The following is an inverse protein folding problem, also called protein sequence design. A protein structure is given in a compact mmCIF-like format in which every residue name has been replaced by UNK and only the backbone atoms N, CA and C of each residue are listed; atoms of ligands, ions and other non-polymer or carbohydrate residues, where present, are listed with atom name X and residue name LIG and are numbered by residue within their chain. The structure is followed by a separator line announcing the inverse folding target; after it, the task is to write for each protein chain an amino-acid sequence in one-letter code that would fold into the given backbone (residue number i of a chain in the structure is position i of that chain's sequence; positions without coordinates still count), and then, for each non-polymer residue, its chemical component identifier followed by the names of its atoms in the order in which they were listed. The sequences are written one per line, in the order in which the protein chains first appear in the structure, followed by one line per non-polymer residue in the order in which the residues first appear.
data_IF_682779186090
#
_entry.id   IF_682779186090
#
_cell.length_a   1.000
_cell.length_b   1.000
_cell.length_c   1.000
_cell.angle_alpha   90.00
_cell.angle_beta   90.00
_cell.angle_gamma   90.00
#
_symmetry.space_group_name_H-M   'P 1'
#
loop_
_entity.id
_entity.type
_entity.pdbx_description
1 polymer ?
#
# COMPACT_ATOMS: atom_id res chain seq x y z
N UNK A 1 10.26 -0.85 10.35
CA UNK A 1 8.96 -1.62 9.49
C UNK A 1 9.60 -1.93 7.78
N UNK A 2 10.37 -1.54 7.16
CA UNK A 2 11.13 -1.14 6.03
C UNK A 2 12.00 -2.49 5.86
N UNK A 3 12.81 -3.07 6.90
CA UNK A 3 13.34 -4.38 6.55
C UNK A 3 12.53 -5.65 6.71
N UNK A 4 11.52 -5.35 7.23
CA UNK A 4 10.56 -6.26 7.61
C UNK A 4 9.58 -6.45 6.24
N UNK A 5 9.08 -5.40 6.02
CA UNK A 5 8.46 -5.55 4.16
C UNK A 5 9.27 -6.24 3.58
N UNK A 6 10.72 -6.01 3.49
CA UNK A 6 11.64 -6.45 2.16
C UNK A 6 11.63 -8.08 2.66
N UNK A 7 11.91 -8.45 4.14
CA UNK A 7 12.16 -9.64 4.47
C UNK A 7 10.47 -10.65 3.96
N UNK A 8 9.74 -9.66 3.81
CA UNK A 8 8.52 -10.72 3.66
C UNK A 8 8.02 -10.89 1.99
N UNK A 9 8.55 -9.90 1.31
CA UNK A 9 8.12 -9.94 0.15
C UNK A 9 9.59 -9.82 -1.12
N UNK A 10 9.93 -9.77 -0.34
CA UNK A 10 11.35 -10.22 -1.55
C UNK A 10 11.48 -11.04 -2.14
N UNK A 11 11.20 -12.38 -1.36
CA UNK A 11 10.84 -13.66 -1.87
C UNK A 11 10.25 -14.06 -3.08
N UNK A 12 9.28 -12.64 -3.26
CA UNK A 12 8.09 -12.78 -4.11
C UNK A 12 8.60 -11.79 -5.50
N UNK A 13 9.79 -11.67 -5.43
CA UNK A 13 9.82 -10.56 -6.70
C UNK A 13 10.28 -11.19 -7.71
N UNK A 14 10.14 -12.76 -7.94
CA UNK A 14 10.37 -13.61 -9.44
C UNK A 14 9.17 -13.71 -9.88
N UNK A 15 8.93 -13.44 -11.61
CA UNK A 15 7.75 -14.00 -11.96
C UNK A 15 7.38 -15.84 -11.63
N UNK A 16 8.35 -16.53 -11.17
CA UNK A 16 7.80 -17.76 -11.09
C UNK A 16 7.38 -17.98 -9.44
N UNK A 17 7.12 -17.12 -8.40
CA UNK A 17 6.48 -16.51 -7.49
C UNK A 17 4.99 -16.16 -7.61
N UNK A 18 4.22 -15.69 -8.73
CA UNK A 18 3.30 -15.10 -9.13
C UNK A 18 1.98 -16.15 -8.34
N UNK A 19 1.99 -17.25 -8.80
CA UNK A 19 0.96 -18.26 -8.03
C UNK A 19 0.88 -17.68 -6.64
N UNK A 20 2.10 -17.71 -5.54
CA UNK A 20 2.43 -17.54 -4.15
C UNK A 20 1.60 -16.18 -4.00
N UNK A 21 1.64 -15.03 -4.49
CA UNK A 21 1.00 -13.92 -4.77
C UNK A 21 -0.29 -13.62 -4.89
N UNK A 22 -1.10 -14.52 -5.84
CA UNK A 22 -2.22 -14.25 -6.47
C UNK A 22 -2.81 -15.40 -5.14
N UNK A 23 -1.90 -15.89 -4.29
CA UNK A 23 -2.65 -17.10 -3.43
C UNK A 23 -3.04 -16.46 -2.28
N UNK A 24 -2.02 -15.28 -2.27
CA UNK A 24 -1.77 -14.66 -0.54
C UNK A 24 -3.24 -13.39 -0.99
N UNK A 25 -2.87 -12.77 -2.23
CA UNK A 25 -3.89 -11.44 -2.11
C UNK A 25 -5.39 -12.35 -1.92
N UNK A 26 -5.71 -13.21 -2.94
CA UNK A 26 -7.08 -13.62 -3.60
C UNK A 26 -7.88 -14.62 -1.89
N UNK A 27 -6.92 -15.17 -0.93
CA UNK A 27 -6.96 -15.48 0.45
C UNK A 27 -7.44 -14.21 1.47
N UNK A 28 -7.26 -13.07 1.63
CA UNK A 28 -6.99 -11.74 2.71
C UNK A 28 -8.42 -10.88 2.40
N UNK A 29 -9.17 -11.21 0.87
CA UNK A 29 -10.12 -10.26 0.80
C UNK A 29 -10.72 -10.70 -0.27
N UNK A 30 -12.33 -10.61 -0.63
CA UNK A 30 -13.12 -10.80 -1.66
C UNK A 30 -13.86 -10.12 -2.64
N UNK A 31 -13.21 -8.81 -2.29
CA UNK A 31 -13.65 -7.51 -3.31
C UNK A 31 -13.28 -7.89 -5.11
N UNK A 32 -11.86 -8.83 -5.15
CA UNK A 32 -11.48 -8.95 -6.12
C UNK A 32 -10.84 -10.58 -6.42
N UNK A 33 -10.90 -10.59 -7.73
CA UNK A 33 -10.26 -12.51 -7.83
C UNK A 33 -9.16 -11.49 -8.91
N UNK A 34 -7.88 -11.71 -8.92
CA UNK A 34 -6.60 -11.55 -9.29
C UNK A 34 -6.36 -12.90 -10.05
N UNK A 35 -6.33 -12.75 -11.37
CA UNK A 35 -5.53 -13.98 -11.96
C UNK A 35 -4.21 -13.86 -13.14
N UNK A 36 -3.58 -12.56 -12.47
CA UNK A 36 -2.52 -12.27 -12.73
C UNK A 36 -1.77 -11.19 -12.27
N UNK A 37 -0.59 -11.39 -12.02
CA UNK A 37 0.29 -10.41 -11.17
C UNK A 37 1.34 -9.72 -12.36
N UNK A 38 1.07 -8.41 -12.70
CA UNK A 38 1.88 -7.83 -14.16
C UNK A 38 3.15 -7.84 -13.57
N UNK A 39 3.94 -7.87 -13.68
CA UNK A 39 5.79 -7.14 -13.33
C UNK A 39 5.68 -5.94 -13.87
N UNK A 40 6.51 -5.28 -13.18
CA UNK A 40 6.79 -3.56 -12.58
C UNK A 40 6.10 -2.99 -14.28
N UNK A 41 5.32 -1.97 -14.11
CA UNK A 41 4.63 -1.84 -15.52
C UNK A 41 5.59 -0.34 -15.46
N UNK A 42 6.31 0.16 -14.65
CA UNK A 42 7.34 1.30 -14.46
C UNK A 42 9.02 0.89 -14.79
N UNK A 43 9.54 1.45 -15.71
CA UNK A 43 10.56 1.53 -16.65
C UNK A 43 11.30 2.16 -15.59
N UNK A 44 11.84 1.35 -14.84
CA UNK A 44 12.68 1.50 -13.40
C UNK A 44 13.35 0.29 -13.56
N UNK A 45 15.02 0.76 -13.71
CA UNK A 45 15.64 -0.40 -12.71
C UNK A 45 15.92 -0.61 -11.46
N UNK A 46 15.02 0.03 -10.65
CA UNK A 46 14.99 -0.75 -9.03
C UNK A 46 13.81 -1.12 -9.18
N UNK A 47 12.81 -1.37 -9.83
CA UNK A 47 11.55 -2.33 -9.53
C UNK A 47 11.23 -3.36 -10.72
N UNK A 48 12.62 -4.34 -10.92
CA UNK A 48 12.09 -5.35 -11.52
C UNK A 48 11.53 -6.48 -10.63
N UNK A 49 10.20 -7.03 -11.37
CA UNK A 49 9.62 -7.99 -10.49
C UNK A 49 8.19 -7.75 -10.39
N UNK A 50 7.82 -8.24 -10.02
CA UNK A 50 6.43 -8.68 -8.83
C UNK A 50 6.21 -7.85 -8.05
N UNK A 51 6.99 -7.49 -7.39
CA UNK A 51 7.12 -6.27 -6.31
C UNK A 51 7.84 -4.62 -6.46
N UNK A 52 7.10 -3.78 -6.48
CA UNK A 52 7.99 -2.57 -6.33
C UNK A 52 8.01 -1.82 -4.74
N UNK A 53 9.46 -2.02 -4.44
CA UNK A 53 9.98 -1.40 -2.98
C UNK A 53 10.02 0.29 -3.15
N UNK A 54 9.72 0.52 -1.82
CA UNK A 54 9.99 2.28 -1.80
C UNK A 54 9.51 2.79 -3.47
N UNK A 55 8.00 2.50 -3.43
CA UNK A 55 7.19 3.27 -4.46
C UNK A 55 6.95 4.68 -4.46
N UNK A 56 7.57 5.32 -5.37
CA UNK A 56 7.30 6.83 -5.65
C UNK A 56 6.88 7.11 -6.92
N UNK A 57 5.89 8.30 -7.05
CA UNK A 57 5.32 8.18 -8.39
C UNK A 57 6.17 9.24 -8.88
N UNK A 58 6.73 9.15 -10.65
CA UNK A 58 7.38 9.81 -11.40
C UNK A 58 6.45 11.59 -11.17
N UNK A 59 5.29 11.65 -11.54
CA UNK A 59 4.40 12.61 -11.69
C UNK A 59 4.11 13.38 -10.26
N UNK A 60 5.08 14.15 -9.77
CA UNK A 60 5.44 14.45 -8.77
C UNK A 60 3.85 15.45 -8.31
N UNK A 61 3.69 16.10 -9.45
CA UNK A 61 2.74 17.00 -9.49
C UNK A 61 0.98 17.07 -9.33
N UNK A 62 0.87 15.53 -9.30
CA UNK A 62 -0.45 14.74 -9.02
C UNK A 62 -0.63 15.45 -7.44
N UNK A 63 0.32 15.06 -6.61
CA UNK A 63 -0.03 15.80 -5.44
C UNK A 63 0.48 16.85 -4.94
N UNK A 64 1.01 17.71 -6.13
CA UNK A 64 1.56 19.12 -5.79
C UNK A 64 2.66 18.97 -5.15
N UNK A 65 3.73 17.90 -5.23
CA UNK A 65 4.83 17.66 -4.30
C UNK A 65 5.80 18.10 -5.29
N UNK A 66 7.07 18.76 -4.28
CA UNK A 66 8.01 19.88 -5.40
C UNK A 66 9.35 19.28 -5.63
N UNK A 67 9.53 18.43 -4.73
CA UNK A 67 10.89 17.47 -4.52
C UNK A 67 10.77 15.97 -5.58
N UNK A 68 12.15 16.07 -6.40
CA UNK A 68 12.72 14.61 -7.05
C UNK A 68 13.17 13.91 -6.91
N UNK A 69 13.80 14.08 -5.16
CA UNK A 69 14.39 12.97 -4.46
C UNK A 69 13.59 12.60 -3.15
N UNK A 70 14.06 11.16 -3.32
CA UNK A 70 13.54 10.12 -2.68
C UNK A 70 13.85 11.07 -1.12
N UNK A 71 12.60 10.59 0.11
CA UNK A 71 13.01 10.46 1.15
C UNK A 71 12.64 12.48 1.71
N UNK A 72 12.42 12.87 0.80
CA UNK A 72 12.51 14.40 1.21
C UNK A 72 10.85 14.95 0.79
N UNK A 73 10.13 15.19 1.53
CA UNK A 73 9.05 15.74 1.40
C UNK A 73 7.81 15.16 -0.01
N UNK A 74 8.21 13.73 -0.38
CA UNK A 74 7.16 12.84 -1.13
C UNK A 74 6.07 12.10 -0.96
N UNK A 75 5.56 11.71 -1.87
CA UNK A 75 4.56 10.29 -0.60
C UNK A 75 5.65 9.23 -1.62
N UNK A 76 5.95 8.12 -0.03
CA UNK A 76 6.24 6.74 -0.88
C UNK A 76 5.11 5.80 0.06
N UNK A 77 5.73 4.42 -1.08
CA UNK A 77 4.73 3.79 -0.23
C UNK A 77 5.45 2.38 -0.10
N UNK A 78 5.62 1.72 0.65
CA UNK A 78 6.62 0.51 0.96
C UNK A 78 6.55 -0.49 0.13
N UNK A 79 5.67 -0.93 -0.52
CA UNK A 79 5.76 -2.32 -1.56
C UNK A 79 4.39 -1.71 -2.75
N UNK A 80 4.66 -1.24 -3.48
CA UNK A 80 3.58 -1.84 -4.56
C UNK A 80 3.12 -3.12 -5.44
N UNK A 81 2.41 -3.45 -6.02
CA UNK A 81 1.96 -4.76 -6.69
C UNK A 81 1.35 -4.63 -7.80
N UNK A 82 1.16 -4.75 -8.96
CA UNK A 82 0.56 -4.51 -10.15
C UNK A 82 -0.30 -5.28 -10.48
N UNK A 83 -1.97 -5.72 -10.12
CA UNK A 83 -2.25 -6.86 -10.67
C UNK A 83 -3.76 -6.72 -11.53
N UNK A 84 -3.69 -7.79 -12.15
CA UNK A 84 -5.03 -8.00 -12.78
C UNK A 84 -6.04 -9.25 -12.53
N UNK A 85 -7.34 -8.75 -12.46
CA UNK A 85 -8.42 -9.22 -12.23
C UNK A 85 -9.00 -10.21 -13.03
N UNK A 86 -9.67 -11.38 -12.75
CA UNK A 86 -10.49 -12.08 -13.81
C UNK A 86 -11.66 -11.35 -14.91
N UNK A 87 -12.25 -10.24 -14.44
CA UNK A 87 -12.67 -9.44 -15.59
C UNK A 87 -11.92 -8.10 -16.19
N UNK A 88 -10.66 -8.22 -16.26
CA UNK A 88 -9.49 -7.82 -16.50
C UNK A 88 -9.05 -6.22 -15.92
N UNK A 89 -9.36 -5.96 -15.20
CA UNK A 89 -9.47 -4.72 -14.46
C UNK A 89 -8.21 -5.15 -13.51
N UNK A 90 -7.09 -3.74 -14.00
CA UNK A 90 -6.00 -3.36 -13.36
C UNK A 90 -6.33 -2.55 -11.68
N UNK A 91 -6.00 -3.15 -11.51
CA UNK A 91 -6.01 -3.01 -9.90
C UNK A 91 -4.14 -2.66 -9.26
N UNK A 92 -4.14 -1.49 -8.55
CA UNK A 92 -2.76 -1.36 -7.79
C UNK A 92 -2.47 -1.18 -6.42
N UNK A 93 -1.86 -2.42 -5.74
CA UNK A 93 -1.80 -3.22 -4.65
C UNK A 93 -0.78 -1.95 -3.76
N UNK A 94 -1.09 -1.09 -3.18
CA UNK A 94 -0.64 -0.46 -2.39
C UNK A 94 -0.26 -0.94 -0.99
N UNK A 95 1.15 -1.18 -0.04
CA UNK A 95 1.20 -1.72 0.83
C UNK A 95 2.19 -1.05 1.62
N UNK A 96 1.47 -0.60 2.75
CA UNK A 96 2.30 0.22 3.87
C UNK A 96 2.34 -0.86 5.14
N UNK A 97 3.92 -0.68 5.41
CA UNK A 97 4.19 -1.81 6.69
C UNK A 97 4.48 -1.06 7.76
N UNK A 98 3.81 -1.78 9.12
CA UNK A 98 4.29 -0.94 10.36
C UNK A 98 4.61 -1.66 11.51
N UNK A 99 5.48 -2.10 11.91
CA UNK A 99 5.61 -2.86 12.98
C UNK A 99 5.95 -2.73 13.91
N UNK A 100 6.99 -2.22 14.45
CA UNK A 100 7.37 -1.25 15.97
C UNK A 100 6.66 -0.23 16.20
N UNK A 101 6.27 0.96 14.76
CA UNK A 101 6.19 2.06 15.32
C UNK A 101 5.43 3.05 16.00
N UNK A 102 5.68 3.43 17.40
CA UNK A 102 4.82 4.29 17.86
C UNK A 102 4.39 5.53 17.41
N UNK A 103 3.67 6.36 17.07
CA UNK A 103 3.28 7.75 16.82
C UNK A 103 3.36 8.74 18.03
N UNK A 104 4.09 9.91 17.60
CA UNK A 104 3.53 11.03 18.63
C UNK A 104 2.48 12.20 18.36
N UNK A 105 1.54 11.92 17.38
CA UNK A 105 0.66 12.55 16.82
C UNK A 105 0.83 13.64 16.33
N UNK A 106 2.58 13.96 15.41
CA UNK A 106 3.33 14.81 14.99
C UNK A 106 2.37 15.48 13.74
N UNK A 107 2.28 16.91 14.20
CA UNK A 107 1.08 17.45 13.23
C UNK A 107 2.36 17.74 11.97
N UNK A 108 1.31 17.00 10.29
CA UNK A 108 2.47 17.75 9.50
C UNK A 108 2.49 19.73 9.13
N UNK A 109 3.34 19.70 8.32
CA UNK A 109 3.44 21.29 8.43
C UNK A 109 2.46 21.86 7.45
N UNK A 110 2.04 23.26 7.78
CA UNK A 110 1.33 23.76 7.33
C UNK A 110 0.68 23.43 5.64
N UNK A 111 2.44 23.95 5.01
CA UNK A 111 2.20 23.82 3.57
C UNK A 111 1.99 22.52 3.00
N UNK A 112 2.28 21.28 3.82
CA UNK A 112 1.85 20.35 3.18
C UNK A 112 0.12 20.27 3.58
N UNK A 113 -0.50 20.66 4.71
CA UNK A 113 -1.86 20.14 4.84
C UNK A 113 -2.55 20.60 3.98
N UNK A 114 -2.17 22.20 3.54
CA UNK A 114 -3.12 22.91 2.80
C UNK A 114 -3.23 22.54 1.15
N UNK A 115 -2.16 21.62 0.57
CA UNK A 115 -2.04 21.15 -0.50
C UNK A 115 -2.62 20.15 -0.77
N UNK A 116 -2.94 19.14 -0.08
CA UNK A 116 -3.88 17.89 -0.51
C UNK A 116 -5.35 17.77 -0.10
N UNK A 117 -6.53 18.72 0.62
CA UNK A 117 -7.63 19.03 0.37
C UNK A 117 -7.95 18.87 -1.00
N UNK A 118 -7.21 19.57 -1.46
CA UNK A 118 -7.58 19.98 -3.25
C UNK A 118 -7.48 18.89 -4.22
N UNK A 119 -6.90 17.75 -3.69
CA UNK A 119 -6.48 16.67 -4.34
C UNK A 119 -7.68 15.41 -4.15
N UNK A 120 -7.97 15.94 -3.21
CA UNK A 120 -9.86 15.24 -3.05
C UNK A 120 -10.56 15.33 -4.22
N UNK A 121 -11.34 14.26 -5.53
CA UNK A 121 -11.61 14.66 -6.41
C UNK A 121 -13.25 13.91 -5.76
N UNK A 122 -14.09 14.15 -6.98
CA UNK A 122 -15.68 13.91 -6.70
C UNK A 122 -15.64 12.00 -6.61
N UNK A 123 -14.99 10.73 -7.16
CA UNK A 123 -14.83 10.30 -7.01
C UNK A 123 -13.87 9.75 -6.19
N UNK A 124 -13.07 10.66 -5.35
CA UNK A 124 -12.06 10.00 -4.36
C UNK A 124 -13.03 8.93 -3.22
N UNK A 125 -12.38 7.87 -3.16
CA UNK A 125 -12.84 7.57 -1.50
C UNK A 125 -13.00 8.34 -0.30
N UNK A 126 -11.69 9.35 -0.13
CA UNK A 126 -11.96 9.99 0.79
C UNK A 126 -12.95 10.87 0.78
N UNK A 127 -13.69 10.95 1.68
CA UNK A 127 -15.06 11.74 1.33
C UNK A 127 -15.03 13.57 1.30
N UNK A 128 -13.99 13.87 2.24
CA UNK A 128 -13.52 14.98 2.91
C UNK A 128 -12.10 15.04 3.26
N UNK A 129 -11.54 16.38 3.85
CA UNK A 129 -10.69 16.60 4.58
C UNK A 129 -10.59 16.69 5.93
N UNK A 130 -10.30 15.94 6.77
CA UNK A 130 -10.70 16.24 8.31
C UNK A 130 -9.21 16.89 9.06
N UNK A 131 -9.29 17.25 9.94
CA UNK A 131 -8.54 17.63 10.99
C UNK A 131 -7.23 16.46 11.31
N UNK A 132 -8.11 15.47 11.91
CA UNK A 132 -7.37 13.94 12.17
C UNK A 132 -6.05 13.54 10.87
N UNK A 133 -6.71 13.85 9.41
CA UNK A 133 -5.78 13.80 8.53
C UNK A 133 -4.06 14.65 8.75
N UNK A 134 -4.42 15.52 9.42
CA UNK A 134 -3.27 16.34 9.45
C UNK A 134 -1.99 15.83 10.43
N UNK A 135 -2.13 14.69 11.09
CA UNK A 135 -1.06 14.50 11.73
C UNK A 135 -0.79 12.52 11.59
N UNK A 136 0.48 12.40 11.98
CA UNK A 136 1.07 10.79 11.71
C UNK A 136 0.19 10.19 12.49
N UNK A 137 -0.46 8.90 12.63
CA UNK A 137 -0.01 8.12 11.52
C UNK A 137 -1.55 8.59 9.72
N UNK A 138 -2.27 8.82 10.01
CA UNK A 138 -3.45 9.19 9.21
C UNK A 138 -3.05 10.24 8.27
N UNK A 139 -2.06 10.91 8.26
CA UNK A 139 -1.67 12.35 7.34
C UNK A 139 -0.78 10.89 6.55
N UNK A 140 -0.18 9.94 6.83
CA UNK A 140 1.00 9.21 5.52
C UNK A 140 -0.26 8.78 4.41
N UNK A 141 -1.27 8.17 5.47
CA UNK A 141 -1.89 6.95 4.80
C UNK A 141 -3.08 8.11 4.15
N UNK A 142 -3.56 9.21 4.37
CA UNK A 142 -4.20 9.91 3.41
C UNK A 142 -3.34 10.68 1.93
N UNK A 143 -2.14 10.73 2.40
CA UNK A 143 -1.60 11.00 1.28
C UNK A 143 -1.75 9.82 0.04
N UNK A 144 -1.23 8.62 1.10
CA UNK A 144 -0.73 7.33 0.06
C UNK A 144 -2.15 7.20 -0.69
N UNK A 145 -2.81 7.15 -0.14
CA UNK A 145 -4.76 6.92 -0.73
C UNK A 145 -4.63 8.16 -1.85
N UNK A 146 -4.49 9.04 -1.70
CA UNK A 146 -4.53 10.22 -3.04
C UNK A 146 -3.26 10.17 -3.81
N UNK A 147 -2.39 9.63 -4.06
CA UNK A 147 -1.48 9.55 -4.68
C UNK A 147 -2.06 8.24 -5.39
N UNK A 148 -2.55 7.04 -4.67
CA UNK A 148 -3.17 6.03 -5.95
C UNK A 148 -4.25 6.46 -6.81
N UNK A 149 -5.63 7.25 -6.27
CA UNK A 149 -6.58 7.68 -6.88
C UNK A 149 -6.75 8.55 -7.79
N UNK A 150 -5.33 10.05 -7.43
CA UNK A 150 -4.79 10.34 -8.26
C UNK A 150 -4.10 10.00 -9.70
N UNK A 151 -3.66 8.69 -9.61
CA UNK A 151 -2.92 8.47 -10.50
C UNK A 151 -4.36 7.69 -11.18
N UNK A 152 -4.91 6.67 -10.84
CA UNK A 152 -6.25 6.51 -11.08
C UNK A 152 -7.17 7.60 -11.98
N UNK A 153 -7.42 8.75 -11.39
CA UNK A 153 -8.07 9.68 -11.66
C UNK A 153 -7.09 10.30 -13.25
N UNK A 154 -5.84 10.47 -13.28
CA UNK A 154 -4.87 10.98 -14.11
C UNK A 154 -5.40 10.17 -15.77
N UNK A 155 -5.56 8.96 -15.78
CA UNK A 155 -5.64 7.93 -16.86
C UNK A 155 -4.17 8.25 -17.28
N UNK A 156 -3.04 7.98 -16.95
CA UNK A 156 -1.96 7.92 -17.52
C UNK A 156 -1.68 6.65 -17.83
N UNK A 157 -1.41 6.66 -19.40
CA UNK A 157 -1.02 5.73 -20.11
C UNK A 157 0.23 4.69 -20.00
N UNK A 158 1.00 5.23 -19.29
CA UNK A 158 2.00 4.94 -18.70
C UNK A 158 1.69 3.61 -17.75
N UNK A 159 1.20 4.18 -16.89
CA UNK A 159 0.00 2.91 -15.66
C UNK A 159 -1.01 2.96 -15.68
N UNK A 160 -2.04 2.04 -16.53
CA UNK A 160 -3.22 2.04 -16.74
C UNK A 160 -3.74 1.35 -15.59
N UNK A 161 -4.11 1.90 -14.77
CA UNK A 161 -5.02 1.36 -13.30
C UNK A 161 -6.26 1.77 -13.36
N UNK A 162 -7.06 1.15 -13.19
CA UNK A 162 -8.79 0.73 -13.00
C UNK A 162 -8.98 0.90 -11.55
N UNK A 163 -8.66 0.11 -10.84
CA UNK A 163 -9.00 0.25 -9.50
C UNK A 163 -7.33 0.22 -8.29
N UNK A 164 -7.97 0.30 -6.76
CA UNK A 164 -6.70 -0.12 -6.05
C UNK A 164 -7.18 -1.31 -4.73
N UNK A 165 -5.95 -1.49 -3.97
CA UNK A 165 -6.26 -2.16 -3.02
C UNK A 165 -5.38 -1.93 -1.86
N UNK A 166 -5.72 -0.97 -1.17
CA UNK A 166 -5.14 -0.39 0.39
C UNK A 166 -4.45 -1.42 1.35
N UNK A 167 -3.30 -2.13 1.16
CA UNK A 167 -2.53 -3.01 2.52
C UNK A 167 -2.15 -2.29 3.50
N UNK A 168 -2.89 -2.53 5.00
CA UNK A 168 -1.57 -2.09 5.96
C UNK A 168 -1.38 -3.04 6.76
N UNK A 169 -0.34 -3.67 6.38
CA UNK A 169 0.69 -5.03 7.40
C UNK A 169 0.88 -4.14 8.93
N UNK A 170 -0.04 -4.35 9.92
CA UNK A 170 0.58 -4.19 10.92
C UNK A 170 0.31 -5.28 12.15
N UNK A 171 1.52 -5.59 13.02
CA UNK A 171 0.98 -6.43 13.97
C UNK A 171 -0.14 -6.68 14.87
N UNK A 172 -0.35 -7.90 14.87
CA UNK A 172 -1.73 -7.92 16.09
C UNK A 172 -1.51 -7.29 17.42
N UNK A 173 -0.40 -7.35 17.95
CA UNK A 173 0.33 -6.65 18.94
C UNK A 173 0.04 -5.35 18.69
N UNK A 174 0.09 -4.65 18.25
CA UNK A 174 0.14 -2.86 18.10
C UNK A 174 -1.32 -2.32 18.07
N UNK A 175 -2.05 -3.03 18.98
CA UNK A 175 -3.57 -2.78 19.02
C UNK A 175 -4.35 -1.07 18.66
N UNK A 176 -3.42 0.08 19.24
CA UNK A 176 -4.12 1.08 19.57
C UNK A 176 -3.58 1.96 17.72
N UNK A 177 -2.25 1.64 17.24
CA UNK A 177 -2.21 2.01 15.50
C UNK A 177 -3.44 0.93 14.54
N UNK A 178 -3.43 0.01 15.50
CA UNK A 178 -4.46 -0.71 14.55
C UNK A 178 -5.97 -0.42 14.22
N UNK A 179 -6.32 -0.01 15.82
CA UNK A 179 -7.53 0.86 16.11
C UNK A 179 -7.80 1.73 15.26
N UNK A 180 -6.89 2.75 15.45
CA UNK A 180 -6.86 4.36 14.80
C UNK A 180 -7.34 3.80 13.56
N UNK A 181 -6.14 3.00 12.99
CA UNK A 181 -6.20 2.94 11.06
C UNK A 181 -7.52 1.97 10.79
N UNK A 182 -8.06 1.38 11.10
CA UNK A 182 -9.42 0.89 10.99
C UNK A 182 -10.06 1.77 11.40
N UNK A 183 -10.05 2.55 12.15
CA UNK A 183 -11.23 3.78 12.07
C UNK A 183 -11.30 5.04 10.90
N UNK A 184 -10.00 5.33 10.24
CA UNK A 184 -9.63 5.78 8.97
C UNK A 184 -10.23 4.89 7.75
N UNK A 185 -10.10 3.51 8.12
CA UNK A 185 -10.69 2.64 6.65
C UNK A 185 -12.06 3.08 6.91
N UNK A 186 -12.69 2.92 8.11
CA UNK A 186 -14.08 2.75 7.97
C UNK A 186 -14.88 4.80 7.63
N UNK A 187 -13.98 5.44 7.79
CA UNK A 187 -14.37 6.99 7.60
C UNK A 187 -14.64 6.91 5.96
N UNK A 188 -13.64 5.94 5.02
CA UNK A 188 -13.55 5.99 3.28
C UNK A 188 -15.30 5.92 2.84
N UNK A 189 -15.55 6.39 1.66
CA UNK A 189 -16.24 5.53 0.93
C UNK A 189 -16.83 4.53 0.90
N UNK A 190 -16.04 3.46 0.25
CA UNK A 190 -15.75 2.28 0.08
C UNK A 190 -14.64 1.54 0.93
N UNK A 191 -14.97 0.85 2.19
CA UNK A 191 -13.95 0.57 3.25
C UNK A 191 -13.27 -0.96 2.38
N UNK A 192 -13.80 -1.44 1.80
CA UNK A 192 -13.53 -2.47 0.90
C UNK A 192 -12.09 -2.54 0.01
N UNK A 193 -12.07 -1.38 0.26
CA UNK A 193 -10.71 -1.11 -0.80
C UNK A 193 -9.50 -0.75 0.16
N UNK A 194 -9.83 -1.20 1.59
CA UNK A 194 -8.74 -0.78 2.28
C UNK A 194 -8.85 -1.93 3.55
N UNK A 195 -7.53 -2.73 3.89
CA UNK A 195 -7.59 -3.79 4.47
C UNK A 195 -6.07 -3.66 5.74
N UNK A 196 -6.80 -4.19 6.60
CA UNK A 196 -5.23 -3.60 8.19
C UNK A 196 -5.26 -5.52 8.19
N UNK A 197 -4.31 -5.95 8.21
CA UNK A 197 -3.84 -7.34 8.10
C UNK A 197 -2.43 -7.46 9.09
N UNK A 198 -2.23 -8.40 9.71
CA UNK A 198 -1.50 -9.16 10.68
C UNK A 198 -0.15 -9.85 9.59
N UNK A 199 0.86 -9.28 9.90
CA UNK A 199 2.00 -10.06 9.04
C UNK A 199 2.23 -11.50 8.90
N UNK A 200 1.45 -12.40 9.85
CA UNK A 200 1.58 -14.15 10.14
C UNK A 200 0.47 -14.50 8.75
N UNK A 201 -0.76 -13.52 9.13
CA UNK A 201 -2.17 -13.34 8.53
C UNK A 201 -1.83 -13.36 7.23
N UNK A 202 -1.15 -12.14 6.66
CA UNK A 202 -0.58 -11.96 5.22
C UNK A 202 -0.32 -13.35 4.80
N UNK A 203 0.70 -13.50 5.43
CA UNK A 203 1.66 -14.73 4.99
C UNK A 203 1.09 -16.59 5.07
N UNK A 204 0.23 -16.36 5.91
CA UNK A 204 -0.49 -17.61 6.30
C UNK A 204 -0.99 -18.75 5.03
N UNK A 205 -1.72 -17.95 4.02
CA UNK A 205 -1.88 -18.64 2.71
C UNK A 205 -0.79 -19.69 2.07
N UNK A 206 0.70 -19.17 1.83
CA UNK A 206 2.08 -19.55 1.48
C UNK A 206 2.62 -20.85 2.64
N UNK A 207 1.63 -21.04 3.75
CA UNK A 207 2.59 -21.55 4.71
C UNK A 207 3.51 -23.55 4.18
N UNK A 208 2.27 -23.72 3.37
CA UNK A 208 2.38 -25.03 2.94
C UNK A 208 3.57 -25.15 1.76
N UNK A 209 3.41 -24.08 0.87
CA UNK A 209 4.21 -23.99 -0.33
C UNK A 209 5.46 -23.95 0.25
N UNK A 210 5.61 -22.42 1.14
CA UNK A 210 6.57 -21.49 1.63
C UNK A 210 7.12 -21.74 3.33
N UNK A 211 7.29 -23.18 3.39
CA UNK A 211 7.17 -24.10 4.74
C UNK A 211 8.23 -22.68 5.56
N UNK A 212 9.92 -22.77 4.71
CA UNK A 212 10.93 -22.62 5.03
C UNK A 212 11.05 -21.14 5.51
N UNK A 213 10.32 -20.34 4.33
CA UNK A 213 9.96 -18.92 4.49
C UNK A 213 9.25 -18.48 5.86
N UNK A 214 8.11 -19.02 5.86
CA UNK A 214 7.65 -19.05 6.87
C UNK A 214 7.64 -19.52 8.27
N UNK A 215 8.43 -20.26 8.51
CA UNK A 215 9.28 -20.70 9.43
C UNK A 215 10.70 -19.63 9.90
N UNK A 216 11.17 -19.55 9.00
CA UNK A 216 12.32 -17.88 9.53
C UNK A 216 11.32 -16.85 9.42
N UNK A 217 10.37 -16.13 8.99
CA UNK A 217 9.61 -15.06 9.46
C UNK A 217 9.10 -15.26 11.21
N UNK A 218 8.23 -16.46 11.00
CA UNK A 218 7.74 -16.69 12.64
C UNK A 218 8.43 -16.48 13.80
N UNK A 219 10.02 -17.24 13.18
CA UNK A 219 11.30 -16.94 14.75
C UNK A 219 11.57 -15.92 14.80
N UNK A 220 11.41 -15.10 13.52
CA UNK A 220 12.18 -13.63 13.61
C UNK A 220 11.77 -12.17 13.77
N UNK A 221 9.99 -12.70 13.27
CA UNK A 221 8.92 -11.75 13.70
C UNK A 221 7.78 -11.89 14.11
N UNK A 222 7.55 -12.80 14.24
CA UNK A 222 5.81 -13.16 15.11
C UNK A 222 5.92 -13.63 16.54
N UNK A 223 6.94 -13.79 17.13
CA UNK A 223 7.32 -14.23 18.79
C UNK A 223 6.13 -13.27 19.61
#
# INVERSE_FOLDING_TARGET
SQISCVNHLFPFMKEEETPALLLVFNSIQHKYHFTRIIPNPLDRTDCNGNVCFEFVWKNRSLLGERTEKRGAMCTSIDAVIYAETIDRKRVLIPIEWKYVETYEHKRAPQVSIDRYPSRIHTNSNIPAWKEAYEYDPLYELVRQTLLVENIIWSKDMALPVDDYLHINVIPNGNEELRKEISTYAQGLKDASKFIVIDPKQLMCPIKDTHSDLYHYLDARYWQ
#
